data_IF_029514300831
#
_entry.id   IF_029514300831
#
_cell.length_a   1.000
_cell.length_b   1.000
_cell.length_c   1.000
_cell.angle_alpha   90.00
_cell.angle_beta   90.00
_cell.angle_gamma   90.00
#
_symmetry.space_group_name_H-M   'P 1'
#
loop_
_entity.id
_entity.type
_entity.pdbx_description
1 polymer ?
#
# COMPACT_ATOMS: atom_id res chain seq x y z
N UNK A 1 31.25 -12.86 -3.18
CA UNK A 1 31.41 -14.72 -2.85
C UNK A 1 30.74 -15.37 -1.59
N UNK A 2 29.67 -15.70 -1.75
CA UNK A 2 29.26 -16.32 -0.02
C UNK A 2 29.86 -17.85 -0.44
N UNK A 3 30.46 -18.01 1.19
CA UNK A 3 31.58 -19.23 1.48
C UNK A 3 30.64 -20.63 1.85
N UNK A 4 30.22 -21.64 1.25
CA UNK A 4 29.79 -22.49 1.01
C UNK A 4 29.47 -23.23 2.56
N UNK A 5 30.52 -22.83 3.55
CA UNK A 5 30.38 -23.11 4.78
C UNK A 5 29.63 -22.79 5.69
N UNK A 6 29.53 -21.29 5.49
CA UNK A 6 28.27 -20.72 6.42
C UNK A 6 26.93 -20.31 6.05
N UNK A 7 26.23 -21.87 5.17
CA UNK A 7 25.19 -21.63 5.19
C UNK A 7 24.21 -22.30 5.22
N UNK A 8 23.01 -22.13 6.00
CA UNK A 8 22.09 -22.72 7.12
C UNK A 8 20.95 -22.99 6.42
N UNK A 9 20.14 -23.44 6.73
CA UNK A 9 18.83 -23.81 6.69
C UNK A 9 17.99 -22.50 6.87
N UNK A 10 17.08 -22.23 5.72
CA UNK A 10 16.10 -20.78 6.15
C UNK A 10 15.60 -20.22 4.56
N UNK A 11 15.61 -18.68 4.69
CA UNK A 11 14.67 -18.06 3.31
C UNK A 11 15.85 -17.77 2.59
N UNK A 12 16.38 -18.05 1.11
CA UNK A 12 17.20 -17.67 0.30
C UNK A 12 16.23 -17.31 -0.85
N UNK A 13 16.99 -16.09 -1.63
CA UNK A 13 16.14 -15.45 -3.04
C UNK A 13 16.98 -16.25 -4.06
N UNK A 14 16.12 -16.31 -4.85
CA UNK A 14 16.49 -17.36 -5.87
C UNK A 14 16.96 -16.37 -7.06
N UNK A 15 18.37 -16.50 -7.26
CA UNK A 15 18.97 -15.79 -8.88
C UNK A 15 18.53 -16.52 -9.74
N UNK A 16 18.51 -17.77 -10.15
CA UNK A 16 18.58 -18.80 -11.31
C UNK A 16 16.77 -17.96 -11.90
N UNK A 17 16.75 -18.16 -13.30
CA UNK A 17 15.90 -17.75 -14.13
C UNK A 17 14.89 -17.95 -13.55
N UNK A 18 14.62 -19.53 -13.33
CA UNK A 18 13.50 -20.72 -12.96
C UNK A 18 13.66 -21.74 -12.09
N UNK A 19 12.93 -22.36 -11.20
CA UNK A 19 13.13 -23.07 -10.96
C UNK A 19 12.10 -24.21 -10.21
N UNK A 20 12.23 -25.66 -10.63
CA UNK A 20 11.23 -26.28 -10.38
C UNK A 20 10.99 -27.32 -8.76
N UNK A 21 10.47 -26.98 -7.86
CA UNK A 21 10.98 -27.57 -6.26
C UNK A 21 9.45 -28.94 -6.90
N UNK A 22 10.07 -30.33 -6.43
CA UNK A 22 9.25 -31.30 -6.78
C UNK A 22 8.53 -31.34 -5.07
N UNK A 23 7.58 -30.70 -4.88
CA UNK A 23 6.62 -30.88 -3.43
C UNK A 23 6.04 -32.43 -3.28
N UNK A 24 5.74 -33.59 -3.97
CA UNK A 24 5.45 -34.54 -3.97
C UNK A 24 6.25 -35.63 -3.04
N UNK A 25 5.99 -36.35 -2.42
CA UNK A 25 6.98 -37.51 -1.46
C UNK A 25 6.52 -38.65 -2.72
N UNK A 26 7.75 -39.54 -2.30
CA UNK A 26 7.67 -40.67 -2.98
C UNK A 26 6.59 -41.91 -2.97
N UNK A 27 5.70 -42.01 -3.92
CA UNK A 27 4.03 -42.52 -4.04
C UNK A 27 3.10 -41.92 -4.24
N UNK A 28 3.65 -40.52 -4.55
CA UNK A 28 2.03 -39.81 -4.70
C UNK A 28 2.32 -39.15 -6.21
N UNK A 29 1.46 -38.39 -6.80
CA UNK A 29 1.26 -38.12 -7.92
C UNK A 29 2.67 -36.86 -7.76
N UNK A 30 2.65 -36.86 -8.94
CA UNK A 30 3.77 -36.00 -9.43
C UNK A 30 3.37 -34.52 -9.36
N UNK A 31 3.59 -33.52 -8.60
CA UNK A 31 3.66 -32.26 -8.37
C UNK A 31 5.07 -31.72 -7.96
N UNK A 32 4.73 -29.86 -8.43
CA UNK A 32 5.72 -29.41 -8.51
C UNK A 32 5.47 -27.29 -8.35
N UNK A 33 6.24 -27.39 -7.82
CA UNK A 33 5.93 -25.81 -7.34
C UNK A 33 7.07 -24.82 -8.13
N UNK A 34 6.51 -24.28 -9.28
CA UNK A 34 7.69 -23.07 -9.82
C UNK A 34 8.07 -21.93 -9.10
N UNK A 35 9.49 -21.50 -9.18
CA UNK A 35 10.06 -20.22 -8.49
C UNK A 35 11.10 -19.71 -9.67
N UNK A 36 10.30 -18.50 -9.73
CA UNK A 36 11.25 -17.54 -10.59
C UNK A 36 12.49 -16.57 -10.05
N UNK A 37 13.01 -15.95 -11.02
CA UNK A 37 14.41 -15.04 -10.21
C UNK A 37 13.26 -14.43 -9.42
N UNK A 38 14.20 -13.82 -7.89
CA UNK A 38 13.58 -12.95 -7.26
C UNK A 38 13.03 -13.46 -6.29
N UNK A 39 11.95 -15.01 -6.36
CA UNK A 39 11.17 -15.49 -5.64
C UNK A 39 12.14 -16.22 -4.31
N UNK A 40 11.62 -15.99 -3.14
CA UNK A 40 12.25 -16.47 -1.73
C UNK A 40 11.69 -17.47 -1.76
N UNK A 41 12.59 -18.86 -1.38
CA UNK A 41 12.62 -20.28 -0.92
C UNK A 41 13.10 -20.69 0.08
N UNK A 42 12.21 -21.15 0.87
CA UNK A 42 12.88 -21.49 2.05
C UNK A 42 13.45 -23.07 1.77
N UNK A 43 14.68 -23.36 2.12
CA UNK A 43 15.40 -24.41 1.78
C UNK A 43 16.27 -24.87 3.02
N UNK A 44 16.54 -26.77 3.16
CA UNK A 44 17.10 -26.89 4.03
C UNK A 44 18.77 -26.67 3.84
N UNK A 45 19.57 -27.42 4.96
CA UNK A 45 20.69 -26.70 5.18
C UNK A 45 21.91 -27.84 3.71
N UNK A 46 21.32 -28.41 2.56
CA UNK A 46 21.86 -29.73 2.23
C UNK A 46 21.53 -28.77 0.33
N UNK A 47 20.39 -28.50 0.69
CA UNK A 47 20.00 -27.65 -0.84
C UNK A 47 20.37 -26.85 -0.73
N UNK A 48 20.21 -25.51 0.02
CA UNK A 48 20.89 -24.10 0.45
C UNK A 48 22.07 -24.60 0.10
N UNK A 49 22.83 -25.47 0.69
CA UNK A 49 24.48 -25.29 0.19
C UNK A 49 24.69 -25.64 -1.40
N UNK A 50 24.26 -26.63 -1.71
CA UNK A 50 24.27 -26.95 -3.13
C UNK A 50 23.63 -25.68 -4.35
N UNK A 51 22.59 -25.22 -4.14
CA UNK A 51 22.31 -23.93 -4.76
C UNK A 51 23.06 -22.33 -4.18
N UNK A 52 23.47 -22.34 -3.66
CA UNK A 52 24.94 -21.28 -3.15
C UNK A 52 25.82 -21.95 -3.54
N UNK A 53 26.42 -22.79 -4.32
CA UNK A 53 27.93 -23.31 -4.37
C UNK A 53 27.32 -23.25 -5.63
N UNK A 54 26.29 -23.55 -5.98
CA UNK A 54 25.96 -23.61 -7.61
C UNK A 54 25.54 -22.13 -8.08
N UNK A 55 25.72 -20.67 -7.48
CA UNK A 55 25.20 -19.72 -7.64
C UNK A 55 23.94 -19.50 -8.02
N UNK A 56 22.99 -20.78 -7.64
CA UNK A 56 21.23 -20.04 -8.28
C UNK A 56 20.49 -19.63 -6.97
N UNK A 57 21.02 -19.56 -6.02
CA UNK A 57 20.44 -18.72 -4.92
C UNK A 57 21.38 -18.16 -3.69
N UNK A 58 21.02 -16.78 -2.94
CA UNK A 58 21.60 -16.10 -2.08
C UNK A 58 21.22 -15.41 -1.01
N UNK A 59 21.45 -15.00 -0.07
CA UNK A 59 20.99 -14.75 1.09
C UNK A 59 19.91 -13.48 1.04
N UNK A 60 18.77 -13.20 1.51
CA UNK A 60 17.90 -12.98 0.96
C UNK A 60 18.51 -11.21 1.23
N UNK A 61 17.83 -10.44 0.14
CA UNK A 61 18.31 -8.78 0.55
C UNK A 61 19.26 -8.46 -0.33
N UNK A 62 20.15 -9.77 -0.72
CA UNK A 62 21.65 -9.24 -1.19
C UNK A 62 21.51 -9.14 -2.75
N UNK A 63 20.54 -8.92 -3.52
CA UNK A 63 20.14 -8.46 -4.91
C UNK A 63 20.14 -6.92 -4.67
N UNK A 64 18.69 -7.05 -3.70
CA UNK A 64 19.01 -5.56 -3.20
C UNK A 64 19.95 -4.59 -2.59
N UNK A 65 20.58 -4.72 -2.06
CA UNK A 65 22.38 -4.24 -1.86
C UNK A 65 23.19 -3.96 -2.89
N UNK A 66 23.20 -5.63 -3.77
CA UNK A 66 24.33 -5.04 -5.27
C UNK A 66 23.16 -4.08 -6.36
N UNK A 67 22.18 -4.40 -6.45
CA UNK A 67 21.11 -3.49 -6.93
C UNK A 67 21.51 -2.00 -6.31
N UNK A 68 21.73 -1.66 -4.90
CA UNK A 68 21.73 -0.37 -4.66
C UNK A 68 23.28 0.01 -4.64
N UNK A 69 24.34 -0.91 -4.39
CA UNK A 69 25.71 -0.04 -4.74
C UNK A 69 26.07 -0.38 -6.33
N UNK A 70 25.38 -0.68 -7.29
CA UNK A 70 25.32 -0.29 -8.95
C UNK A 70 25.00 0.99 -9.10
N UNK A 71 23.48 0.75 -8.64
CA UNK A 71 22.82 2.67 -8.59
C UNK A 71 24.22 3.35 -8.17
N UNK A 72 25.01 3.22 -7.13
CA UNK A 72 25.60 4.19 -6.45
C UNK A 72 26.76 4.36 -7.11
N UNK A 73 27.33 2.98 -7.66
CA UNK A 73 28.31 3.24 -8.63
C UNK A 73 28.16 3.67 -10.18
N UNK A 74 26.86 3.74 -10.80
CA UNK A 74 25.95 4.45 -12.08
C UNK A 74 26.10 5.91 -11.64
N UNK A 75 25.81 6.27 -9.78
CA UNK A 75 25.57 7.84 -10.50
C UNK A 75 26.91 8.34 -10.22
N UNK A 76 27.76 8.10 -9.27
CA UNK A 76 29.19 8.44 -9.26
C UNK A 76 29.57 8.36 -10.74
N UNK A 77 29.18 7.35 -11.79
CA UNK A 77 30.17 7.38 -13.23
C UNK A 77 29.86 8.32 -14.02
N UNK A 78 28.23 8.51 -13.50
CA UNK A 78 27.30 9.87 -13.89
C UNK A 78 28.07 11.44 -13.15
N UNK A 79 27.74 11.39 -12.21
CA UNK A 79 28.60 12.87 -11.72
C UNK A 79 30.27 13.24 -12.34
N UNK A 80 30.99 12.07 -12.48
CA UNK A 80 32.54 12.17 -13.00
C UNK A 80 31.97 12.53 -14.86
N UNK A 81 30.78 12.13 -15.43
CA UNK A 81 30.87 12.36 -16.91
C UNK A 81 30.49 14.13 -16.88
N UNK A 82 29.27 14.40 -15.89
CA UNK A 82 29.09 16.16 -16.14
C UNK A 82 30.03 16.89 -15.88
N UNK A 83 30.02 18.29 -16.62
CA UNK A 83 30.60 19.73 -16.71
C UNK A 83 31.30 19.62 -15.61
N UNK A 84 32.17 20.54 -15.36
CA UNK A 84 32.59 21.28 -13.95
C UNK A 84 31.51 22.07 -13.45
N UNK A 85 30.72 22.75 -14.45
CA UNK A 85 29.63 23.71 -13.84
C UNK A 85 28.79 23.11 -13.13
N UNK A 86 28.15 22.28 -13.64
CA UNK A 86 26.70 21.31 -13.43
C UNK A 86 27.00 20.09 -12.06
N UNK A 87 28.44 19.64 -11.84
CA UNK A 87 29.18 19.37 -10.95
C UNK A 87 28.74 19.57 -9.71
N UNK A 88 29.40 21.09 -9.52
CA UNK A 88 29.38 21.95 -8.66
C UNK A 88 28.24 22.19 -7.86
N UNK A 89 27.08 22.80 -9.14
CA UNK A 89 25.69 22.71 -8.91
C UNK A 89 24.81 22.08 -8.25
N UNK A 90 24.85 20.31 -8.53
CA UNK A 90 24.58 19.56 -8.02
C UNK A 90 25.12 19.08 -6.92
N UNK A 91 26.63 19.37 -6.60
CA UNK A 91 27.05 19.29 -5.08
C UNK A 91 26.47 20.06 -4.12
N UNK A 92 26.55 21.45 -4.27
CA UNK A 92 25.89 22.85 -3.93
C UNK A 92 24.50 22.75 -3.56
N UNK A 93 23.51 22.08 -4.16
CA UNK A 93 22.55 21.75 -3.91
C UNK A 93 21.86 20.57 -3.02
N UNK A 94 23.54 20.09 -2.85
CA UNK A 94 23.20 18.40 -1.43
C UNK A 94 23.57 19.16 -0.41
N UNK A 95 24.76 19.79 -0.35
CA UNK A 95 25.58 20.80 0.83
C UNK A 95 24.39 22.00 1.28
N UNK A 96 23.78 22.52 0.16
CA UNK A 96 22.85 23.91 0.93
C UNK A 96 21.53 22.99 1.62
N UNK A 97 21.48 22.09 2.44
CA UNK A 97 19.99 21.89 2.66
C UNK A 97 20.74 21.98 4.02
N UNK A 98 21.24 22.57 4.92
CA UNK A 98 21.70 22.61 6.60
C UNK A 98 22.58 23.70 6.77
N UNK A 99 22.22 25.04 6.76
CA UNK A 99 21.94 25.68 7.56
C UNK A 99 21.06 27.00 7.46
N UNK A 100 19.99 27.01 7.77
CA UNK A 100 19.58 27.85 8.67
C UNK A 100 18.53 27.70 10.35
N UNK A 101 19.35 27.82 11.02
CA UNK A 101 18.96 27.35 12.20
C UNK A 101 17.89 27.93 13.42
N UNK A 102 17.16 28.25 13.46
CA UNK A 102 16.01 29.17 14.80
C UNK A 102 15.99 27.76 16.33
N UNK A 103 16.57 28.01 17.21
CA UNK A 103 15.97 27.16 18.79
C UNK A 103 15.97 26.14 18.66
N UNK A 104 16.41 25.01 19.33
CA UNK A 104 16.04 24.25 20.65
C UNK A 104 16.09 25.17 21.86
N UNK A 105 14.79 24.32 23.16
CA UNK A 105 14.41 23.26 22.77
C UNK A 105 12.81 23.39 23.12
N UNK A 106 12.11 22.13 22.43
CA UNK A 106 11.03 21.58 22.36
C UNK A 106 10.83 20.87 21.46
N UNK A 107 10.53 19.39 22.15
CA UNK A 107 10.28 18.18 20.94
C UNK A 107 9.64 18.71 19.65
N UNK A 108 10.61 18.94 18.72
CA UNK A 108 10.13 18.94 17.62
C UNK A 108 8.83 17.41 17.30
N UNK A 109 7.66 17.95 17.40
CA UNK A 109 6.92 17.32 16.58
C UNK A 109 7.27 17.19 15.10
N UNK A 110 7.87 16.14 14.77
CA UNK A 110 8.00 15.53 13.47
C UNK A 110 6.73 15.53 13.05
N UNK A 111 6.03 16.50 12.96
CA UNK A 111 4.41 15.95 12.37
C UNK A 111 4.71 16.02 10.84
N UNK A 112 5.41 14.76 10.44
CA UNK A 112 5.39 13.83 9.35
C UNK A 112 4.11 13.65 9.36
N UNK A 113 3.32 13.97 8.28
CA UNK A 113 1.63 14.31 7.75
C UNK A 113 1.50 12.61 8.24
N UNK A 114 1.02 12.74 9.22
CA UNK A 114 0.70 11.22 9.29
C UNK A 114 -0.92 10.90 8.41
N UNK A 115 -0.52 10.01 7.43
CA UNK A 115 -1.13 10.00 6.36
C UNK A 115 -2.80 8.58 7.08
N UNK A 116 -3.94 9.36 7.08
CA UNK A 116 -4.62 8.89 8.13
C UNK A 116 -4.67 7.25 7.98
N UNK A 117 -4.75 6.55 8.49
CA UNK A 117 -4.95 5.03 8.37
C UNK A 117 -6.50 4.73 7.55
N UNK A 118 -6.22 3.72 6.72
CA UNK A 118 -7.57 2.93 6.22
C UNK A 118 -8.34 2.43 7.69
N UNK A 119 -9.38 2.85 7.08
CA UNK A 119 -10.43 2.33 8.52
C UNK A 119 -10.32 0.94 8.67
N UNK A 120 -9.65 0.12 7.89
CA UNK A 120 -9.48 -1.35 8.22
C UNK A 120 -8.52 -1.61 8.93
N UNK A 121 -7.33 -0.38 9.34
CA UNK A 121 -6.64 -0.87 9.97
C UNK A 121 -6.35 -1.06 11.47
N UNK A 122 -5.16 -1.36 11.99
CA UNK A 122 -5.93 -2.17 13.46
C UNK A 122 -5.57 -1.18 14.43
N UNK A 123 -5.80 -1.54 15.80
CA UNK A 123 -6.48 -0.50 16.39
C UNK A 123 -5.20 0.30 17.20
N UNK A 124 -4.31 -0.28 16.86
CA UNK A 124 -2.61 0.25 17.29
C UNK A 124 -2.41 1.26 16.35
N UNK A 125 -2.76 0.60 14.94
CA UNK A 125 -2.51 2.18 14.17
C UNK A 125 -3.13 3.24 14.36
N UNK A 126 -4.62 3.07 14.21
CA UNK A 126 -5.14 4.17 15.16
C UNK A 126 -4.65 4.95 16.39
N UNK A 127 -3.84 4.28 17.49
CA UNK A 127 -3.34 5.13 18.55
C UNK A 127 -1.83 5.89 17.85
N UNK A 128 -1.25 4.89 17.28
CA UNK A 128 0.11 5.51 17.12
C UNK A 128 -0.48 7.06 15.68
N UNK A 129 -1.41 7.15 15.26
CA UNK A 129 -2.23 7.54 14.14
C UNK A 129 -2.67 8.93 14.85
N UNK A 130 -3.37 8.96 16.51
CA UNK A 130 -3.87 9.77 17.26
C UNK A 130 -2.77 10.51 17.89
N UNK A 131 -1.47 9.62 18.16
CA UNK A 131 -0.48 10.33 18.77
C UNK A 131 0.51 11.22 17.86
N UNK A 132 0.59 10.71 17.13
CA UNK A 132 1.33 12.01 15.35
C UNK A 132 0.18 13.22 15.48
N UNK A 133 -1.23 12.68 15.40
CA UNK A 133 -1.75 14.20 15.55
C UNK A 133 -1.93 14.84 16.41
N UNK A 134 -1.37 14.54 17.75
CA UNK A 134 -1.05 15.15 19.20
C UNK A 134 -2.30 14.76 20.36
N UNK A 135 -2.51 13.97 20.09
CA UNK A 135 -3.41 13.09 21.13
C UNK A 135 -2.66 12.30 22.02
N UNK A 136 -2.83 12.24 23.41
CA UNK A 136 -1.77 11.56 24.42
C UNK A 136 -2.27 10.14 24.17
N UNK A 137 -0.95 9.02 24.05
CA UNK A 137 -1.09 7.67 24.10
C UNK A 137 -1.98 6.58 25.21
N UNK A 138 -2.02 7.43 25.93
CA UNK A 138 -2.64 7.06 27.42
C UNK A 138 -3.95 7.08 27.04
N UNK A 139 -4.08 8.55 26.54
CA UNK A 139 -6.15 8.12 26.32
C UNK A 139 -6.67 7.78 24.89
N UNK A 140 -5.04 7.64 23.88
CA UNK A 140 -5.89 6.83 22.42
C UNK A 140 -5.93 5.58 23.19
N UNK A 141 -4.86 5.00 23.51
CA UNK A 141 -5.57 3.65 24.02
C UNK A 141 -6.72 2.64 24.83
N UNK A 142 -6.92 4.06 26.16
CA UNK A 142 -8.58 3.72 25.82
C UNK A 142 -9.57 3.87 25.80
N UNK A 143 -9.41 4.43 24.61
CA UNK A 143 -10.72 4.80 23.43
C UNK A 143 -10.41 3.10 22.80
N UNK A 144 -11.99 3.01 21.70
CA UNK A 144 -12.21 2.17 20.87
C UNK A 144 -11.99 2.44 19.71
N UNK A 145 -11.48 2.08 19.14
CA UNK A 145 -10.81 2.10 17.50
C UNK A 145 -12.14 2.97 16.87
N UNK A 146 -13.32 2.51 16.91
CA UNK A 146 -14.54 3.74 16.43
C UNK A 146 -14.00 4.68 16.89
N UNK A 147 -13.99 5.24 18.20
CA UNK A 147 -13.89 6.62 18.89
C UNK A 147 -13.09 7.04 18.12
N UNK A 148 -11.80 6.46 18.27
CA UNK A 148 -10.76 6.97 17.69
C UNK A 148 -11.01 7.73 16.34
N UNK A 149 -11.37 7.10 15.47
CA UNK A 149 -11.57 6.95 14.02
C UNK A 149 -12.48 8.26 14.09
N UNK A 150 -13.90 8.19 14.62
CA UNK A 150 -14.99 9.41 14.70
C UNK A 150 -14.46 10.64 15.10
N UNK A 151 -13.41 10.86 16.28
CA UNK A 151 -12.87 12.17 16.81
C UNK A 151 -11.67 12.64 15.88
N UNK A 152 -10.88 11.75 15.34
CA UNK A 152 -9.55 12.45 14.37
C UNK A 152 -10.47 12.39 12.87
N UNK A 153 -11.46 11.99 12.78
CA UNK A 153 -12.08 12.84 11.49
C UNK A 153 -13.07 13.66 11.43
N UNK A 154 -13.07 14.23 12.50
CA UNK A 154 -14.71 15.40 13.14
C UNK A 154 -13.98 16.70 12.85
N UNK A 155 -12.52 16.19 13.60
CA UNK A 155 -11.70 17.52 13.58
C UNK A 155 -11.32 18.18 12.70
N UNK A 156 -11.38 17.97 11.43
CA UNK A 156 -11.12 18.35 9.78
C UNK A 156 -12.31 19.24 9.52
N UNK A 157 -13.52 19.18 10.22
CA UNK A 157 -14.16 19.65 9.25
C UNK A 157 -14.64 21.17 10.14
N UNK A 158 -13.71 22.46 9.90
CA UNK A 158 -14.61 23.56 10.26
C UNK A 158 -16.00 23.96 9.65
N UNK A 159 -16.31 24.40 10.65
CA UNK A 159 -17.83 24.91 10.22
C UNK A 159 -18.05 26.40 9.52
N UNK A 160 -18.35 26.29 8.51
CA UNK A 160 -17.99 28.21 7.25
C UNK A 160 -19.14 27.98 6.25
N UNK A 161 -20.20 28.19 7.16
CA UNK A 161 -21.67 29.17 6.24
C UNK A 161 -22.43 28.96 7.09
N UNK A 162 -22.06 30.71 7.54
CA UNK A 162 -23.33 31.60 8.20
C UNK A 162 -24.35 32.00 6.99
N UNK A 163 -25.69 31.60 6.93
CA UNK A 163 -27.02 32.15 5.83
C UNK A 163 -28.19 32.58 7.38
N UNK A 164 -28.09 33.61 7.62
CA UNK A 164 -29.09 34.48 7.57
C UNK A 164 -30.58 34.36 7.43
N UNK A 165 -31.66 34.62 8.41
CA UNK A 165 -32.89 34.21 8.67
C UNK A 165 -34.12 34.89 7.33
N UNK A 166 -34.30 34.04 6.75
CA UNK A 166 -35.68 34.10 5.73
C UNK A 166 -36.99 33.48 6.84
N UNK A 167 -37.38 34.61 7.14
CA UNK A 167 -38.91 34.30 7.49
C UNK A 167 -39.71 34.29 6.55
N UNK A 168 -40.90 33.44 5.96
CA UNK A 168 -41.79 32.83 5.22
C UNK A 168 -42.61 31.67 5.65
N UNK A 169 -43.58 32.09 6.05
CA UNK A 169 -45.07 31.00 6.63
C UNK A 169 -45.64 30.46 4.97
N UNK A 170 -46.08 29.28 5.68
CA UNK A 170 -47.81 28.74 5.22
C UNK A 170 -47.59 27.77 4.30
N UNK A 171 -47.89 26.21 4.93
CA UNK A 171 -49.01 25.75 4.16
C UNK A 171 -48.81 24.05 4.80
N UNK A 172 -49.35 23.25 5.33
CA UNK A 172 -49.80 21.91 5.56
C UNK A 172 -49.27 20.78 5.06
N UNK A 173 -48.37 19.85 5.35
CA UNK A 173 -49.13 18.73 5.09
C UNK A 173 -47.93 17.51 6.04
N UNK A 174 -48.15 16.59 7.34
CA UNK A 174 -47.45 15.73 7.29
C UNK A 174 -47.95 14.77 7.24
N UNK A 175 -46.98 12.92 7.72
CA UNK A 175 -45.90 12.61 6.89
C UNK A 175 -45.96 11.74 6.05
N UNK A 176 -44.96 11.27 5.23
CA UNK A 176 -44.81 10.24 4.57
C UNK A 176 -43.22 9.87 4.77
N UNK A 177 -42.95 8.80 5.78
CA UNK A 177 -41.78 8.30 6.10
C UNK A 177 -40.35 8.25 4.82
N UNK A 178 -39.52 9.67 5.42
CA UNK A 178 -38.44 9.56 4.77
C UNK A 178 -37.43 8.51 4.06
N UNK A 179 -37.20 8.46 3.02
CA UNK A 179 -35.36 8.89 2.86
C UNK A 179 -35.12 9.31 1.44
N UNK A 180 -35.19 10.25 0.99
CA UNK A 180 -34.42 10.82 0.13
C UNK A 180 -32.83 11.44 1.30
N UNK A 181 -31.95 10.24 0.29
CA UNK A 181 -30.48 10.70 0.99
C UNK A 181 -30.00 10.32 -0.31
N UNK A 182 -29.71 11.21 -1.30
CA UNK A 182 -28.82 11.67 -2.04
C UNK A 182 -27.74 11.27 -0.75
N UNK A 183 -26.78 10.08 -0.91
CA UNK A 183 -25.08 9.69 -0.83
C UNK A 183 -24.29 9.37 -1.83
N UNK A 184 -23.39 9.68 -2.37
CA UNK A 184 -22.34 9.37 -3.47
C UNK A 184 -21.97 7.84 -2.78
N UNK A 185 -23.28 6.01 -2.90
CA UNK A 185 -22.87 5.51 -3.00
C UNK A 185 -22.33 4.61 -4.03
N UNK A 186 -21.12 4.86 -4.62
CA UNK A 186 -20.60 3.85 -5.87
C UNK A 186 -20.74 3.00 -5.36
N UNK A 187 -21.41 1.90 -5.68
CA UNK A 187 -21.32 0.64 -5.57
C UNK A 187 -20.27 0.20 -5.39
N UNK A 188 -20.01 -1.00 -4.18
CA UNK A 188 -18.25 -1.91 -4.07
C UNK A 188 -18.67 -2.78 -5.76
N UNK A 189 -17.34 -2.41 -6.02
CA UNK A 189 -17.25 -3.24 -7.40
C UNK A 189 -17.17 -4.93 -7.05
N UNK A 190 -17.42 -5.82 -7.70
CA UNK A 190 -17.55 -7.43 -7.71
C UNK A 190 -15.98 -7.81 -7.41
N UNK A 191 -16.21 -8.72 -7.25
CA UNK A 191 -14.79 -9.34 -7.00
C UNK A 191 -14.97 -10.31 -8.16
N UNK A 192 -13.86 -10.28 -9.35
CA UNK A 192 -13.35 -10.94 -10.95
C UNK A 192 -14.01 -11.96 -10.83
N UNK A 193 -14.26 -12.66 -9.73
CA UNK A 193 -14.80 -14.04 -9.93
C UNK A 193 -16.58 -14.55 -9.45
N UNK A 194 -16.68 -13.52 -9.05
CA UNK A 194 -18.22 -12.85 -8.85
C UNK A 194 -18.81 -13.60 -10.30
N UNK A 195 -20.60 -14.32 -10.14
CA UNK A 195 -21.26 -14.51 -11.40
C UNK A 195 -21.54 -13.63 -12.00
N UNK A 196 -21.67 -13.25 -13.22
CA UNK A 196 -22.12 -12.56 -14.12
C UNK A 196 -23.93 -11.90 -14.13
N UNK A 197 -24.64 -12.33 -13.06
CA UNK A 197 -25.85 -11.76 -12.26
C UNK A 197 -25.32 -10.51 -11.79
N UNK A 198 -24.45 -11.12 -10.56
CA UNK A 198 -23.61 -9.48 -9.93
C UNK A 198 -23.45 -8.62 -10.34
N UNK A 199 -22.38 -9.01 -11.43
CA UNK A 199 -21.55 -8.17 -12.58
C UNK A 199 -23.05 -7.07 -13.36
N UNK A 200 -24.06 -7.95 -13.46
CA UNK A 200 -25.20 -6.94 -14.47
C UNK A 200 -25.81 -5.94 -13.32
N UNK A 201 -26.15 -6.34 -12.33
CA UNK A 201 -26.85 -5.72 -11.10
C UNK A 201 -25.52 -4.58 -10.57
N UNK A 202 -24.48 -4.52 -10.71
CA UNK A 202 -23.22 -3.87 -10.62
C UNK A 202 -23.65 -2.74 -11.56
N UNK A 203 -23.52 -3.30 -12.41
CA UNK A 203 -23.39 -2.59 -14.27
C UNK A 203 -25.04 -1.44 -14.08
N UNK A 204 -26.21 -1.96 -13.60
CA UNK A 204 -27.54 -1.12 -13.44
C UNK A 204 -27.24 -0.39 -12.43
N UNK A 205 -26.70 -0.75 -11.41
CA UNK A 205 -26.21 0.23 -10.03
C UNK A 205 -25.39 1.15 -10.95
N UNK A 206 -24.23 1.24 -11.58
CA UNK A 206 -23.36 2.45 -12.01
C UNK A 206 -24.03 3.29 -13.12
N UNK A 207 -25.20 2.74 -13.61
CA UNK A 207 -25.76 3.35 -14.42
C UNK A 207 -25.82 2.68 -16.19
N UNK A 208 -25.18 1.49 -16.31
CA UNK A 208 -25.76 0.70 -17.35
C UNK A 208 -27.15 0.45 -17.16
N UNK A 209 -27.43 0.83 -18.67
CA UNK A 209 -29.25 -0.13 -18.94
C UNK A 209 -29.12 -0.79 -19.05
N UNK A 210 -30.05 -1.63 -18.22
CA UNK A 210 -30.60 -3.04 -18.02
C UNK A 210 -30.23 -4.06 -19.25
N UNK A 211 -31.18 -3.59 -20.10
CA UNK A 211 -30.91 -4.02 -21.49
C UNK A 211 -29.37 -4.10 -22.22
N UNK A 212 -28.94 -3.30 -22.25
CA UNK A 212 -27.52 -2.97 -22.30
C UNK A 212 -26.25 -4.13 -22.05
N UNK A 213 -26.72 -3.84 -20.09
CA UNK A 213 -25.64 -4.63 -19.66
C UNK A 213 -26.19 -6.14 -19.72
N UNK A 214 -27.31 -6.54 -20.32
CA UNK A 214 -27.72 -8.19 -20.40
C UNK A 214 -27.47 -8.56 -22.05
N UNK A 215 -26.77 -7.94 -22.55
CA UNK A 215 -25.88 -8.23 -24.03
C UNK A 215 -24.59 -8.21 -23.78
N UNK A 216 -23.60 -7.67 -22.10
CA UNK A 216 -22.56 -7.68 -22.28
C UNK A 216 -22.29 -9.33 -21.74
N UNK A 217 -21.34 -9.77 -21.64
CA UNK A 217 -20.57 -11.09 -21.57
C UNK A 217 -20.30 -10.34 -19.94
N UNK A 218 -19.96 -11.23 -18.90
CA UNK A 218 -19.22 -10.79 -17.58
C UNK A 218 -17.66 -9.76 -18.47
N UNK A 219 -17.09 -10.52 -18.91
CA UNK A 219 -15.92 -10.18 -19.01
C UNK A 219 -15.80 -8.52 -19.96
N UNK A 220 -16.97 -8.12 -20.55
CA UNK A 220 -17.24 -6.71 -21.26
C UNK A 220 -17.58 -6.12 -20.37
N UNK A 221 -18.54 -6.57 -19.13
CA UNK A 221 -18.69 -5.61 -18.20
C UNK A 221 -18.06 -5.12 -16.75
N UNK A 222 -16.89 -6.56 -16.61
CA UNK A 222 -15.44 -6.04 -15.81
C UNK A 222 -14.62 -4.96 -17.21
N UNK A 223 -14.32 -5.22 -17.96
CA UNK A 223 -13.61 -3.92 -18.60
C UNK A 223 -14.12 -2.93 -19.11
N UNK A 224 -15.84 -2.37 -18.80
CA UNK A 224 -16.58 -1.82 -19.23
C UNK A 224 -16.38 -0.94 -17.79
N UNK A 225 -16.50 -1.56 -16.48
CA UNK A 225 -16.51 -1.04 -15.60
C UNK A 225 -15.35 -0.84 -14.53
N UNK A 226 -14.01 -1.44 -15.05
CA UNK A 226 -12.65 -1.16 -14.82
C UNK A 226 -12.08 -0.03 -15.15
#
# INVERSE_FOLDING_TARGET
>A
MTDPNTVTAGDYELVAALWDQQVSKPGEPFDFRRYRAGDIVTLDVEEARRLVAAGAVVPPGSRQKAAAEAARAAYELALAQLPDSIRREVLETQTGASVDGVSAPGATSDRAEAVQPPKAASKDDWVAYAVASGWSEADAEKLTKKDLIARLTESDEAPDSAADPGDGDDAATPPADGADQGGDDVPERPANVADEETWLAYAIKRGVPEHEAEQLSKQELINLLT
#
